data_IF_538161525252
#
_entry.id   IF_538161525252
#
_cell.length_a   1.000
_cell.length_b   1.000
_cell.length_c   1.000
_cell.angle_alpha   90.00
_cell.angle_beta   90.00
_cell.angle_gamma   90.00
#
_symmetry.space_group_name_H-M   'P 1'
#
loop_
_entity.id
_entity.type
_entity.pdbx_description
1 polymer ?
#
# COMPACT_ATOMS: atom_id res chain seq x y z
N UNK A 1 22.11 -14.45 -27.07
CA UNK A 1 21.01 -13.70 -27.49
C UNK A 1 20.29 -13.02 -26.34
N UNK A 2 20.34 -11.78 -26.28
CA UNK A 2 19.59 -11.48 -25.42
C UNK A 2 18.27 -11.21 -25.76
N UNK A 3 17.13 -11.59 -25.20
CA UNK A 3 15.79 -11.86 -25.35
C UNK A 3 15.37 -10.49 -24.83
N UNK A 4 14.91 -9.67 -25.78
CA UNK A 4 14.23 -8.34 -25.98
C UNK A 4 13.21 -9.12 -25.04
N UNK A 5 12.94 -8.26 -23.77
CA UNK A 5 11.77 -8.23 -22.75
C UNK A 5 10.50 -7.83 -23.17
N UNK A 6 9.69 -8.29 -23.42
CA UNK A 6 8.28 -7.32 -23.45
C UNK A 6 8.02 -6.78 -22.03
N UNK A 7 7.60 -5.29 -22.75
CA UNK A 7 7.06 -4.24 -21.34
C UNK A 7 5.72 -5.32 -20.83
N UNK A 8 5.49 -5.28 -19.48
CA UNK A 8 4.60 -5.80 -19.00
C UNK A 8 3.58 -4.76 -19.07
N UNK A 9 3.72 -3.32 -18.52
CA UNK A 9 2.65 -2.39 -19.01
C UNK A 9 2.97 -1.50 -20.19
N UNK A 10 2.14 -1.98 -21.09
CA UNK A 10 2.06 -1.98 -22.35
C UNK A 10 0.87 -0.41 -22.28
N UNK A 11 0.70 -0.17 -24.10
CA UNK A 11 0.52 1.20 -24.42
C UNK A 11 -1.11 1.11 -23.74
N UNK A 12 -1.83 0.19 -24.55
CA UNK A 12 -2.98 -0.80 -24.39
C UNK A 12 -3.24 -0.91 -23.19
N UNK A 13 -2.72 -2.13 -21.83
CA UNK A 13 -3.14 -1.50 -20.76
C UNK A 13 -2.78 -0.28 -19.78
N UNK A 14 -2.63 0.80 -20.46
CA UNK A 14 -2.33 2.10 -19.60
C UNK A 14 -3.74 2.62 -20.24
N UNK A 15 -3.58 2.78 -21.37
CA UNK A 15 -5.24 3.06 -21.66
C UNK A 15 -6.25 2.19 -21.22
N UNK A 16 -6.76 1.38 -21.27
CA UNK A 16 -7.93 0.79 -20.28
C UNK A 16 -7.59 1.05 -18.87
N UNK A 17 -6.45 0.72 -18.57
CA UNK A 17 -6.61 1.56 -16.77
C UNK A 17 -7.09 2.65 -16.43
N UNK A 18 -6.62 3.82 -17.64
CA UNK A 18 -7.00 4.84 -17.50
C UNK A 18 -8.84 5.09 -18.03
N UNK A 19 -9.33 4.46 -19.31
CA UNK A 19 -10.65 4.36 -18.99
C UNK A 19 -11.50 3.88 -17.45
N UNK A 20 -10.96 3.03 -16.30
CA UNK A 20 -11.91 2.68 -15.71
C UNK A 20 -11.22 3.54 -14.66
N UNK A 21 -9.92 3.84 -14.32
CA UNK A 21 -9.72 4.94 -13.50
C UNK A 21 -10.85 6.34 -12.99
N UNK A 22 -11.10 6.64 -14.55
CA UNK A 22 -12.05 7.85 -14.82
C UNK A 22 -13.53 7.36 -14.70
N UNK A 23 -13.85 6.40 -15.15
CA UNK A 23 -15.23 5.52 -14.65
C UNK A 23 -15.50 5.93 -13.82
N UNK A 24 -14.90 4.92 -12.91
CA UNK A 24 -14.58 4.20 -11.40
C UNK A 24 -14.41 4.61 -10.79
N UNK A 25 -13.01 5.17 -10.99
CA UNK A 25 -12.00 5.75 -9.53
C UNK A 25 -12.65 7.45 -8.84
N UNK A 26 -12.43 7.12 -7.59
CA UNK A 26 -12.80 8.31 -6.63
C UNK A 26 -11.72 9.14 -6.79
N UNK A 27 -12.13 10.47 -6.44
CA UNK A 27 -11.19 11.41 -7.33
C UNK A 27 -10.02 11.22 -7.37
N UNK A 28 -9.20 11.00 -5.98
CA UNK A 28 -8.28 11.01 -4.98
C UNK A 28 -7.32 9.93 -6.35
N UNK A 29 -8.58 8.95 -6.49
CA UNK A 29 -7.09 7.71 -7.27
C UNK A 29 -7.43 8.51 -8.81
N UNK A 30 -8.05 9.51 -9.82
CA UNK A 30 -8.04 9.72 -10.35
C UNK A 30 -7.00 11.19 -10.83
N UNK A 31 -6.99 11.98 -9.55
CA UNK A 31 -5.52 12.76 -9.53
C UNK A 31 -4.37 12.18 -9.29
N UNK A 32 -4.18 11.16 -8.58
CA UNK A 32 -2.76 10.26 -8.56
C UNK A 32 -2.63 9.87 -9.67
N UNK A 33 -3.63 9.10 -9.97
CA UNK A 33 -3.19 8.59 -11.89
C UNK A 33 -2.91 9.68 -12.79
N UNK A 34 -3.49 10.79 -12.67
CA UNK A 34 -2.99 12.00 -13.91
C UNK A 34 -1.76 12.42 -12.89
N UNK A 35 -1.66 12.56 -11.87
CA UNK A 35 -0.16 13.26 -11.60
C UNK A 35 1.26 12.23 -11.56
N UNK A 36 0.57 11.15 -11.51
CA UNK A 36 1.56 9.56 -12.11
C UNK A 36 1.97 9.52 -13.86
N UNK A 37 0.91 9.61 -14.43
CA UNK A 37 1.02 8.91 -15.38
C UNK A 37 1.19 9.84 -16.33
N UNK A 38 0.85 11.46 -16.66
CA UNK A 38 0.77 12.41 -16.80
C UNK A 38 -0.65 12.36 -17.82
N UNK A 39 -1.46 12.07 -17.42
CA UNK A 39 -2.87 11.93 -18.12
C UNK A 39 -4.03 13.19 -17.64
N UNK A 40 -3.78 14.18 -17.75
CA UNK A 40 -5.01 15.10 -18.00
C UNK A 40 -6.39 15.02 -18.51
N UNK A 41 -7.31 15.39 -17.68
CA UNK A 41 -8.57 15.44 -18.26
C UNK A 41 -9.26 14.29 -18.33
N UNK A 42 -10.32 13.76 -18.31
CA UNK A 42 -11.32 12.71 -18.47
C UNK A 42 -11.44 12.35 -20.03
N UNK A 43 -12.43 11.61 -20.68
CA UNK A 43 -12.11 11.09 -21.66
C UNK A 43 -13.37 11.86 -22.47
N UNK A 44 -11.92 13.36 -22.53
CA UNK A 44 -13.25 14.32 -23.79
C UNK A 44 -12.66 13.89 -25.00
N UNK A 45 -14.30 13.33 -25.41
CA UNK A 45 -14.03 13.12 -26.96
C UNK A 45 -13.96 11.94 -27.63
N UNK A 46 -14.52 11.75 -28.40
CA UNK A 46 -13.79 10.25 -29.54
C UNK A 46 -13.18 8.65 -28.98
N UNK A 47 -13.69 7.72 -29.28
CA UNK A 47 -13.14 6.33 -29.21
C UNK A 47 -12.26 5.82 -29.77
N UNK A 48 -11.14 6.85 -30.09
CA UNK A 48 -9.75 7.02 -30.56
C UNK A 48 -8.20 7.61 -29.94
N UNK A 49 -8.48 8.02 -28.36
CA UNK A 49 -7.41 8.43 -27.99
C UNK A 49 -7.87 8.74 -26.71
N UNK A 50 -6.38 8.01 -26.11
CA UNK A 50 -6.18 8.89 -24.62
C UNK A 50 -5.64 10.12 -25.00
N UNK A 51 -5.75 11.26 -24.49
CA UNK A 51 -5.03 12.65 -24.54
C UNK A 51 -3.56 12.35 -24.42
N UNK A 52 -2.77 12.93 -25.56
CA UNK A 52 -1.25 13.26 -25.46
C UNK A 52 -0.96 13.34 -23.93
N UNK A 53 -0.70 12.91 -23.56
CA UNK A 53 0.34 12.65 -21.87
C UNK A 53 1.01 13.54 -21.67
N UNK A 54 0.45 15.02 -21.11
CA UNK A 54 1.59 15.95 -20.59
C UNK A 54 1.72 15.33 -19.00
N UNK A 55 2.85 15.29 -18.24
CA UNK A 55 3.46 15.38 -17.01
C UNK A 55 3.01 16.78 -16.59
N UNK A 56 2.10 16.74 -15.63
CA UNK A 56 1.66 18.16 -15.09
C UNK A 56 2.70 18.55 -13.86
N UNK A 57 3.01 17.16 -13.15
CA UNK A 57 3.99 17.48 -11.96
C UNK A 57 3.57 18.38 -10.96
N UNK A 58 2.10 18.90 -11.12
CA UNK A 58 1.62 19.21 -10.18
C UNK A 58 1.33 19.10 -9.01
N UNK A 59 1.87 18.42 -7.64
CA UNK A 59 0.52 17.75 -6.81
C UNK A 59 -0.73 18.33 -6.17
N UNK A 60 -1.16 19.32 -6.73
CA UNK A 60 -2.59 20.43 -6.54
C UNK A 60 -3.52 19.51 -6.12
N UNK A 61 -3.52 19.25 -7.23
CA UNK A 61 -5.26 18.38 -7.84
C UNK A 61 -5.03 17.06 -6.61
N UNK A 62 -4.02 16.18 -6.42
CA UNK A 62 -3.71 14.91 -5.51
C UNK A 62 -3.87 15.57 -3.53
N UNK A 63 -3.27 16.71 -3.98
CA UNK A 63 -3.51 17.56 -2.00
C UNK A 63 -4.85 17.93 -2.07
N UNK A 64 -5.18 18.76 -2.94
CA UNK A 64 -6.95 19.18 -3.18
C UNK A 64 -7.95 17.99 -2.87
N UNK A 65 -7.92 16.68 -3.58
CA UNK A 65 -8.81 15.49 -3.10
C UNK A 65 -8.41 14.88 -1.80
N UNK A 66 -7.07 14.76 -1.24
CA UNK A 66 -6.41 14.40 -0.07
C UNK A 66 -7.00 14.82 0.88
N UNK A 67 -7.11 16.47 1.08
CA UNK A 67 -7.80 17.11 2.11
C UNK A 67 -8.71 17.04 2.37
N UNK A 68 -9.63 16.65 1.55
CA UNK A 68 -11.19 16.45 1.84
C UNK A 68 -11.14 14.90 2.59
N UNK A 69 -10.09 14.15 3.23
CA UNK A 69 -10.12 12.95 3.84
C UNK A 69 -9.78 13.49 5.45
N UNK A 70 -8.76 14.71 5.21
CA UNK A 70 -8.13 15.66 6.28
C UNK A 70 -8.68 15.69 7.44
N UNK A 71 -8.86 15.44 8.62
CA UNK A 71 -9.46 15.99 9.86
C UNK A 71 -8.76 17.01 10.56
N UNK A 72 -9.83 17.63 11.60
CA UNK A 72 -9.08 19.05 12.19
C UNK A 72 -7.80 18.70 13.35
N UNK A 73 -7.45 17.95 13.69
CA UNK A 73 -6.86 17.14 14.52
C UNK A 73 -5.11 17.05 13.59
N UNK A 74 -5.71 17.12 12.80
CA UNK A 74 -4.32 16.34 11.74
C UNK A 74 -4.68 14.49 11.13
N UNK A 75 -5.49 14.42 11.78
CA UNK A 75 -5.51 13.06 11.16
C UNK A 75 -6.35 12.81 9.76
N UNK A 76 -6.51 11.16 9.79
CA UNK A 76 -7.39 11.15 8.29
C UNK A 76 -8.91 10.29 8.52
N UNK A 77 -9.56 10.57 7.92
CA UNK A 77 -10.93 9.83 8.01
C UNK A 77 -11.83 9.80 6.62
N UNK A 78 -13.19 9.72 6.89
CA UNK A 78 -14.37 10.26 5.37
C UNK A 78 -13.83 9.04 4.61
N UNK A 79 -13.36 7.86 4.83
CA UNK A 79 -13.29 6.34 3.76
C UNK A 79 -12.17 6.82 3.08
N UNK A 80 -11.06 7.33 3.17
CA UNK A 80 -10.00 7.53 3.08
C UNK A 80 -9.45 5.68 2.66
N UNK A 81 -9.51 5.11 3.79
CA UNK A 81 -9.26 3.60 3.64
C UNK A 81 -10.81 2.89 3.27
N UNK A 82 -11.00 2.22 2.22
CA UNK A 82 -11.84 2.02 1.87
C UNK A 82 -12.98 1.19 2.87
N UNK A 83 -12.05 0.47 3.39
CA UNK A 83 -12.95 -0.44 4.56
C UNK A 83 -13.33 -0.06 5.46
N UNK A 84 -13.50 1.38 6.20
CA UNK A 84 -13.58 2.36 7.63
C UNK A 84 -14.43 3.41 7.15
N UNK A 85 -15.33 3.21 7.71
CA UNK A 85 -16.25 5.08 7.76
C UNK A 85 -16.50 5.63 8.73
N UNK A 86 -16.60 6.66 8.36
CA UNK A 86 -16.58 7.93 9.60
C UNK A 86 -16.27 8.97 9.72
N UNK A 87 -16.39 10.14 10.76
CA UNK A 87 -15.94 11.30 10.50
C UNK A 87 -14.48 11.56 11.45
N UNK A 88 -14.36 10.48 12.72
CA UNK A 88 -13.36 10.36 13.33
C UNK A 88 -11.96 10.12 12.73
N UNK A 89 -10.81 10.72 12.46
CA UNK A 89 -9.29 9.98 12.18
C UNK A 89 -8.93 8.53 12.60
N UNK A 90 -8.46 7.73 11.69
CA UNK A 90 -8.43 6.50 12.03
C UNK A 90 -6.64 5.85 11.37
N UNK A 91 -6.22 5.47 12.19
CA UNK A 91 -4.66 5.09 11.91
C UNK A 91 -4.45 4.04 10.65
N UNK A 92 -5.54 3.40 10.46
CA UNK A 92 -5.56 2.26 9.28
C UNK A 92 -5.82 3.58 8.31
N UNK A 93 -6.04 4.67 8.17
CA UNK A 93 -6.38 5.59 7.11
C UNK A 93 -5.27 6.52 6.88
N UNK A 94 -3.96 6.18 7.55
CA UNK A 94 -2.69 7.35 7.43
C UNK A 94 -1.68 6.85 6.39
N UNK A 95 -1.68 5.37 6.03
CA UNK A 95 -0.42 4.63 5.07
C UNK A 95 -1.25 5.06 3.36
N UNK A 96 -2.36 5.50 3.50
CA UNK A 96 -2.91 5.97 2.35
C UNK A 96 -2.35 7.41 2.20
N UNK A 97 -2.73 8.44 2.89
CA UNK A 97 -2.32 9.26 2.84
C UNK A 97 -1.24 9.83 2.86
N UNK A 98 -0.04 9.10 3.33
CA UNK A 98 0.97 9.30 3.25
C UNK A 98 1.89 8.32 1.81
N UNK A 99 1.57 7.48 1.41
CA UNK A 99 1.69 7.37 0.00
C UNK A 99 1.01 7.97 -0.97
N UNK A 100 0.04 9.06 -0.73
CA UNK A 100 -0.65 9.85 -1.68
C UNK A 100 0.26 11.18 -1.92
N UNK A 101 0.90 11.24 -0.65
CA UNK A 101 1.44 12.80 -0.36
C UNK A 101 3.08 12.24 -0.95
N UNK A 102 3.64 11.06 -0.82
CA UNK A 102 5.02 10.94 -1.25
C UNK A 102 4.75 10.48 -2.76
N UNK A 103 3.74 9.60 -3.44
CA UNK A 103 3.42 9.36 -4.45
C UNK A 103 3.88 11.23 -5.28
N UNK A 104 2.96 12.01 -4.81
CA UNK A 104 2.31 13.79 -5.48
C UNK A 104 4.26 14.28 -5.27
N UNK A 105 5.44 14.08 -4.45
CA UNK A 105 6.24 14.87 -4.08
C UNK A 105 5.54 15.86 -2.67
N UNK A 106 4.56 16.06 -2.59
CA UNK A 106 4.00 16.77 -1.53
C UNK A 106 3.89 16.23 0.46
N UNK A 107 4.76 15.37 0.69
CA UNK A 107 4.73 14.92 1.57
C UNK A 107 6.22 16.14 1.92
N UNK A 108 5.55 17.51 3.49
CA UNK A 108 6.13 17.72 3.61
C UNK A 108 6.20 17.61 5.34
N UNK A 109 7.54 18.29 5.66
CA UNK A 109 7.47 18.74 6.93
C UNK A 109 6.64 18.84 8.32
N UNK A 110 5.67 19.96 7.49
CA UNK A 110 4.35 20.58 8.16
C UNK A 110 3.42 19.27 8.39
N UNK A 111 3.19 18.99 6.98
CA UNK A 111 1.93 17.38 7.15
C UNK A 111 2.35 16.62 7.90
N UNK A 112 3.89 16.42 7.90
CA UNK A 112 4.40 15.35 8.57
C UNK A 112 4.45 15.22 9.89
N UNK A 113 4.44 16.60 10.58
CA UNK A 113 4.59 16.69 12.14
C UNK A 113 3.14 16.61 12.43
N UNK A 114 2.47 17.10 12.04
CA UNK A 114 0.55 16.97 12.71
C UNK A 114 0.14 15.81 12.66
N UNK A 115 0.85 14.86 11.41
CA UNK A 115 0.47 13.37 11.35
C UNK A 115 1.17 12.95 12.71
N UNK A 116 2.12 13.72 12.78
CA UNK A 116 3.39 12.83 14.09
C UNK A 116 2.45 13.19 15.56
N UNK A 117 2.09 14.73 15.62
CA UNK A 117 1.12 15.31 16.88
C UNK A 117 0.04 14.33 16.97
N UNK A 118 -1.27 14.21 16.02
CA UNK A 118 -1.78 13.65 15.99
C UNK A 118 -1.96 12.10 16.32
N UNK A 119 -0.87 10.99 16.08
CA UNK A 119 -0.28 9.64 16.07
C UNK A 119 0.24 9.78 17.72
N UNK A 120 0.83 10.48 17.94
CA UNK A 120 1.35 10.62 19.37
C UNK A 120 0.35 10.46 20.40
N UNK A 121 -0.79 11.45 20.33
CA UNK A 121 -2.34 11.16 20.83
C UNK A 121 -3.11 9.73 21.38
N UNK A 122 -2.60 8.88 20.50
CA UNK A 122 -3.81 7.76 20.19
C UNK A 122 -2.97 6.25 20.23
N UNK A 123 -1.29 6.54 20.23
CA UNK A 123 -0.28 5.86 20.41
C UNK A 123 -0.57 4.81 21.63
N UNK A 124 0.07 3.56 21.54
CA UNK A 124 0.48 2.78 22.84
C UNK A 124 1.60 3.57 23.94
N UNK A 125 1.89 2.95 24.76
CA UNK A 125 2.95 3.46 25.73
C UNK A 125 4.28 3.53 24.71
N UNK A 126 4.48 2.03 24.50
CA UNK A 126 5.90 1.56 23.41
C UNK A 126 5.82 2.57 22.55
N UNK A 127 5.31 3.19 21.82
CA UNK A 127 5.32 4.02 20.79
C UNK A 127 4.52 3.56 19.38
N UNK A 128 4.12 2.37 19.43
CA UNK A 128 2.97 1.44 18.69
C UNK A 128 1.86 2.11 18.60
N UNK A 129 1.33 2.11 17.58
CA UNK A 129 -0.46 2.72 16.91
C UNK A 129 -1.44 1.27 16.76
N UNK A 130 -2.47 0.99 17.14
CA UNK A 130 -3.81 0.09 16.71
C UNK A 130 -4.08 0.52 15.17
N UNK A 131 -4.46 -0.65 15.02
CA UNK A 131 -5.19 -0.72 13.80
C UNK A 131 -6.02 0.61 13.47
N UNK A 132 -7.08 0.53 14.08
CA UNK A 132 -8.39 1.17 14.48
C UNK A 132 -8.73 1.54 15.93
N UNK A 133 -9.30 2.68 16.06
CA UNK A 133 -9.71 2.91 17.49
C UNK A 133 -10.94 3.12 17.82
N UNK A 134 -11.54 3.34 18.77
CA UNK A 134 -12.92 2.56 19.33
C UNK A 134 -13.89 3.76 18.60
N UNK A 135 -13.15 4.37 18.04
CA UNK A 135 -14.04 5.61 17.76
C UNK A 135 -15.21 4.96 16.19
N UNK A 136 -14.51 4.05 15.97
CA UNK A 136 -14.63 3.57 14.98
C UNK A 136 -16.17 2.70 15.09
N UNK A 137 -16.20 2.39 16.14
CA UNK A 137 -17.47 1.18 16.66
C UNK A 137 -18.77 1.67 16.36
N UNK A 138 -19.03 2.96 15.70
CA UNK A 138 -20.76 3.30 15.34
C UNK A 138 -20.56 3.50 14.00
N UNK A 139 -19.59 3.06 12.94
CA UNK A 139 -19.61 2.68 11.80
C UNK A 139 -19.49 2.00 10.92
N UNK A 140 -19.47 1.47 9.76
CA UNK A 140 -19.60 0.52 9.18
C UNK A 140 -17.87 0.23 8.98
N UNK A 141 -17.67 -1.00 9.13
CA UNK A 141 -16.48 -1.55 9.41
C UNK A 141 -16.24 -2.81 8.70
N UNK A 142 -15.38 -3.80 8.51
CA UNK A 142 -15.56 -4.98 8.35
C UNK A 142 -15.82 -5.64 9.85
N UNK A 143 -16.62 -7.40 9.68
CA UNK A 143 -16.26 -7.69 10.78
C UNK A 143 -15.12 -8.39 11.08
N UNK A 144 -14.16 -8.74 10.59
CA UNK A 144 -12.88 -9.40 10.51
C UNK A 144 -11.73 -8.43 10.98
N UNK A 145 -12.34 -6.91 11.50
CA UNK A 145 -11.31 -6.23 12.27
C UNK A 145 -11.98 -5.41 13.61
N UNK A 146 -10.93 -6.19 14.52
CA UNK A 146 -11.81 -5.99 15.94
C UNK A 146 -11.66 -4.80 16.14
N UNK A 147 -13.01 -3.59 16.81
CA UNK A 147 -12.38 -2.51 17.04
C UNK A 147 -12.08 -2.67 18.76
N UNK A 148 -11.52 -1.85 19.69
CA UNK A 148 -11.30 -2.22 20.59
C UNK A 148 -12.55 -1.43 21.95
N UNK A 149 -12.71 -2.06 22.63
CA UNK A 149 -13.76 -1.17 23.76
C UNK A 149 -13.24 0.09 23.90
N UNK A 150 -14.18 1.11 24.74
CA UNK A 150 -14.22 2.48 24.89
C UNK A 150 -13.23 2.32 26.20
N UNK A 151 -12.50 3.00 26.07
CA UNK A 151 -11.23 2.91 27.58
C UNK A 151 -10.53 1.81 27.70
N UNK A 152 -10.57 1.04 26.75
CA UNK A 152 -9.11 0.10 26.46
C UNK A 152 -7.75 0.53 26.10
N UNK A 153 -6.84 0.41 26.86
CA UNK A 153 -5.06 0.66 26.35
C UNK A 153 -5.45 0.31 25.11
N UNK A 154 -4.69 1.34 24.14
CA UNK A 154 -4.16 1.41 22.67
C UNK A 154 -2.92 0.26 22.64
N UNK A 155 -3.09 -0.77 21.61
CA UNK A 155 -2.00 -1.60 21.94
C UNK A 155 -1.39 -1.48 20.41
N UNK A 156 -0.32 -1.25 20.28
CA UNK A 156 0.59 -1.13 19.03
C UNK A 156 0.63 -2.65 17.69
N UNK A 157 0.13 -2.06 16.68
CA UNK A 157 0.19 -3.17 15.59
C UNK A 157 1.43 -2.94 14.87
N UNK A 158 2.56 -3.77 14.42
CA UNK A 158 3.37 -3.52 13.47
C UNK A 158 2.65 -3.36 12.18
N UNK A 159 1.33 -4.23 11.57
CA UNK A 159 0.81 -4.05 10.58
C UNK A 159 0.23 -2.47 10.08
N UNK A 160 -0.21 -1.20 11.00
CA UNK A 160 -0.59 -0.21 11.56
C UNK A 160 1.11 0.90 11.36
N UNK A 161 1.76 0.48 12.23
CA UNK A 161 2.60 0.98 12.50
C UNK A 161 3.93 0.94 11.89
N UNK A 162 4.41 -0.09 10.99
CA UNK A 162 5.54 -0.22 9.87
C UNK A 162 5.01 0.53 8.69
N UNK A 163 4.15 0.86 8.32
CA UNK A 163 3.76 0.98 7.04
C UNK A 163 3.46 2.91 7.12
N UNK A 164 3.51 3.28 8.29
CA UNK A 164 3.26 5.05 8.71
C UNK A 164 4.74 5.36 9.29
N UNK A 165 5.69 4.77 9.49
CA UNK A 165 7.01 5.18 9.93
C UNK A 165 7.92 4.83 9.18
N UNK A 166 7.10 4.42 7.71
CA UNK A 166 8.39 4.31 6.64
C UNK A 166 8.63 5.22 5.70
N UNK A 167 7.37 6.23 5.40
CA UNK A 167 8.07 7.53 4.85
C UNK A 167 8.18 8.27 5.40
N UNK A 168 8.04 8.24 6.57
CA UNK A 168 8.37 9.45 7.91
C UNK A 168 9.49 9.42 7.43
N UNK A 169 10.63 8.35 8.14
CA UNK A 169 11.84 7.62 7.80
C UNK A 169 12.18 8.67 6.42
N UNK A 170 11.69 7.94 5.26
CA UNK A 170 12.41 8.66 4.27
C UNK A 170 12.08 9.96 4.16
N UNK A 171 11.74 10.74 4.70
CA UNK A 171 11.03 12.19 4.74
C UNK A 171 12.59 12.99 5.56
N UNK A 172 12.70 12.36 6.42
CA UNK A 172 14.38 12.52 7.83
C UNK A 172 13.58 13.63 8.83
N UNK A 173 12.16 13.22 9.07
CA UNK A 173 11.63 13.89 10.07
C UNK A 173 12.06 13.71 11.06
N UNK A 174 12.22 14.63 12.07
CA UNK A 174 12.95 14.75 13.68
C UNK A 174 11.58 14.78 15.02
N UNK A 175 10.57 14.02 15.41
CA UNK A 175 9.79 13.90 16.62
C UNK A 175 9.75 12.54 17.40
N UNK A 176 9.42 13.11 18.56
CA UNK A 176 9.47 12.06 19.84
C UNK A 176 8.46 10.91 19.51
N UNK A 177 7.74 10.87 18.76
CA UNK A 177 6.54 9.71 18.48
C UNK A 177 7.26 8.96 17.66
N UNK A 178 8.03 9.48 16.74
CA UNK A 178 8.79 8.24 15.57
C UNK A 178 9.56 7.94 15.88
N UNK A 179 10.33 8.68 17.21
CA UNK A 179 11.51 8.06 17.58
C UNK A 179 11.06 7.03 18.38
N UNK A 180 9.77 6.60 19.37
CA UNK A 180 9.17 5.82 20.17
C UNK A 180 8.71 4.67 18.55
N UNK A 181 7.99 5.06 18.05
CA UNK A 181 7.56 4.05 16.88
C UNK A 181 8.53 3.32 16.22
N UNK A 182 9.98 3.85 15.40
CA UNK A 182 10.50 3.39 15.31
C UNK A 182 11.09 1.96 16.14
N UNK A 183 11.08 2.58 17.32
CA UNK A 183 12.06 1.29 18.59
C UNK A 183 10.96 0.36 18.97
N UNK A 184 9.52 0.62 18.96
CA UNK A 184 8.58 -0.16 18.56
C UNK A 184 8.70 -1.27 17.45
N UNK A 185 8.62 -0.34 16.13
CA UNK A 185 8.68 -1.40 14.80
C UNK A 185 10.12 -2.07 14.77
N UNK A 186 11.27 -1.88 15.04
CA UNK A 186 12.48 -2.99 15.71
C UNK A 186 12.35 -4.06 16.48
N UNK A 187 11.32 -3.89 17.48
CA UNK A 187 11.36 -4.54 18.58
C UNK A 187 10.27 -5.80 18.09
N UNK A 188 9.51 -5.53 17.57
CA UNK A 188 8.17 -5.42 16.70
C UNK A 188 8.87 -7.08 15.65
N UNK A 189 9.52 -6.36 15.03
CA UNK A 189 10.08 -7.47 13.93
C UNK A 189 11.48 -8.13 14.64
N UNK A 190 12.38 -7.75 15.39
CA UNK A 190 13.28 -8.57 16.15
C UNK A 190 12.61 -9.97 16.72
N UNK A 191 10.99 -9.90 17.24
CA UNK A 191 10.47 -10.68 18.06
C UNK A 191 9.25 -11.68 17.44
N UNK A 192 9.69 -11.34 15.44
CA UNK A 192 8.39 -11.88 14.85
C UNK A 192 8.62 -13.57 14.49
N UNK A 193 8.34 -14.16 14.98
CA UNK A 193 8.40 -16.14 14.62
C UNK A 193 7.79 -16.89 13.80
N UNK A 194 6.37 -15.83 13.86
CA UNK A 194 5.24 -16.15 13.22
C UNK A 194 4.44 -15.23 12.60
N UNK A 195 4.03 -15.22 10.95
CA UNK A 195 3.59 -13.46 10.91
C UNK A 195 2.37 -13.85 9.63
N UNK A 196 1.75 -12.76 9.38
CA UNK A 196 0.57 -12.84 8.59
C UNK A 196 1.21 -12.15 7.16
N UNK A 197 1.05 -12.32 5.88
CA UNK A 197 1.04 -11.61 4.41
C UNK A 197 1.54 -10.01 4.68
N UNK A 198 0.31 -9.84 5.53
CA UNK A 198 0.01 -7.91 5.60
C UNK A 198 1.06 -7.53 6.71
N UNK A 199 1.37 -8.35 7.93
CA UNK A 199 2.10 -7.98 8.72
C UNK A 199 3.75 -7.96 7.88
N UNK A 200 4.00 -9.09 7.49
CA UNK A 200 5.19 -9.26 6.68
C UNK A 200 5.80 -8.15 5.27
N UNK A 201 4.13 -7.63 4.93
CA UNK A 201 4.39 -6.84 4.26
C UNK A 201 4.59 -5.30 4.71
N UNK A 202 4.24 -5.00 6.09
CA UNK A 202 4.01 -4.12 6.90
C UNK A 202 6.25 -3.62 7.23
N UNK A 203 6.39 -4.94 7.61
CA UNK A 203 7.46 -5.35 8.42
C UNK A 203 8.66 -4.51 7.07
N UNK A 204 8.83 -5.14 5.95
CA UNK A 204 9.70 -5.34 5.04
C UNK A 204 9.44 -3.31 4.44
N UNK A 205 7.82 -2.84 4.37
CA UNK A 205 8.53 -1.39 4.01
C UNK A 205 9.04 -0.78 5.38
N UNK A 206 9.01 -1.23 6.47
CA UNK A 206 9.60 -0.38 7.85
C UNK A 206 11.25 -0.35 7.25
N UNK A 207 11.46 -2.17 6.68
CA UNK A 207 12.92 -1.72 7.25
C UNK A 207 13.28 -1.85 5.73
N UNK A 208 12.96 -1.67 4.95
CA UNK A 208 13.80 -0.91 3.61
C UNK A 208 13.58 0.95 3.78
N UNK A 209 13.16 1.41 4.69
CA UNK A 209 13.09 2.52 5.45
C UNK A 209 14.26 3.10 6.23
N UNK A 210 14.59 2.08 7.01
CA UNK A 210 15.13 1.80 8.36
C UNK A 210 16.71 2.56 8.44
N UNK A 211 16.88 3.14 9.28
CA UNK A 211 18.23 3.75 9.16
C UNK A 211 19.81 2.94 9.33
N UNK A 212 19.58 2.24 10.11
CA UNK A 212 20.32 1.23 10.29
C UNK A 212 20.29 0.02 9.25
N UNK A 213 20.90 0.28 7.98
CA UNK A 213 20.37 -0.65 6.95
C UNK A 213 21.56 -2.16 7.08
N UNK A 214 22.64 -2.04 7.82
CA UNK A 214 23.22 -3.44 8.51
C UNK A 214 22.11 -4.65 9.11
N UNK A 215 21.33 -3.68 10.28
CA UNK A 215 20.32 -4.58 10.82
C UNK A 215 18.87 -4.71 10.08
N UNK A 216 18.61 -3.38 9.24
CA UNK A 216 17.28 -3.90 8.22
C UNK A 216 17.62 -4.91 7.05
N UNK A 217 19.20 -5.35 6.66
CA UNK A 217 19.16 -6.54 5.78
C UNK A 217 19.42 -7.90 6.21
N UNK A 218 19.94 -7.71 7.69
CA UNK A 218 19.50 -9.00 8.06
C UNK A 218 18.11 -9.41 8.36
N UNK A 219 17.65 -8.52 9.37
CA UNK A 219 16.29 -8.71 9.52
C UNK A 219 15.15 -9.00 8.37
N UNK A 220 15.32 -8.32 7.23
CA UNK A 220 14.86 -8.26 6.19
C UNK A 220 15.10 -9.98 5.51
N UNK A 221 16.49 -10.65 6.01
CA UNK A 221 16.76 -11.99 5.11
C UNK A 221 16.25 -13.04 6.03
N UNK A 222 16.06 -12.42 7.57
CA UNK A 222 15.53 -13.74 8.07
C UNK A 222 13.64 -13.67 8.12
N UNK A 223 13.21 -12.25 7.39
CA UNK A 223 11.50 -12.23 7.42
C UNK A 223 11.30 -13.12 6.16
N UNK A 224 12.28 -13.03 5.17
CA UNK A 224 12.08 -13.91 3.43
C UNK A 224 11.85 -15.29 4.42
N UNK A 225 13.15 -15.86 4.96
CA UNK A 225 13.22 -17.01 5.52
C UNK A 225 11.31 -17.10 6.08
N UNK A 226 11.28 -16.80 7.23
CA UNK A 226 9.87 -17.12 7.19
C UNK A 226 9.10 -17.03 6.49
N UNK A 227 8.66 -16.06 5.66
CA UNK A 227 7.29 -15.95 4.82
C UNK A 227 7.83 -17.70 3.64
N UNK A 228 8.73 -17.85 3.61
CA UNK A 228 8.70 -18.92 2.76
C UNK A 228 8.52 -20.18 2.87
N UNK A 229 9.04 -20.40 4.56
CA UNK A 229 9.44 -21.47 5.92
C UNK A 229 7.28 -21.36 5.92
N UNK A 230 6.94 -20.54 6.19
CA UNK A 230 5.24 -20.48 6.52
C UNK A 230 4.89 -20.40 5.18
N UNK A 231 5.22 -20.58 4.05
CA UNK A 231 4.39 -20.83 2.98
C UNK A 231 3.14 -19.73 2.35
N UNK A 232 3.72 -18.56 3.28
CA UNK A 232 2.71 -17.77 2.90
C UNK A 232 3.13 -16.84 1.65
N UNK A 233 3.59 -16.92 0.74
CA UNK A 233 4.20 -16.53 -0.80
C UNK A 233 3.21 -17.58 -2.03
N UNK A 234 2.71 -16.92 -2.63
CA UNK A 234 2.85 -18.18 -3.83
C UNK A 234 3.86 -17.31 -4.99
N UNK A 235 4.52 -18.84 -5.27
CA UNK A 235 5.66 -18.62 -5.55
C UNK A 235 5.53 -18.79 -6.91
N UNK A 236 4.60 -19.65 -7.53
CA UNK A 236 3.99 -20.12 -8.85
C UNK A 236 2.37 -20.26 -9.05
N UNK A 237 2.05 -18.94 -9.85
CA UNK A 237 0.32 -19.21 -10.11
C UNK A 237 -0.39 -20.35 -10.58
N UNK A 238 0.00 -21.12 -10.86
CA UNK A 238 -0.49 -22.16 -11.53
C UNK A 238 -0.40 -23.29 -10.48
N UNK A 239 0.15 -23.10 -9.27
CA UNK A 239 0.11 -23.92 -8.12
C UNK A 239 -0.22 -23.34 -7.02
N UNK A 240 -1.76 -22.72 -6.68
CA UNK A 240 -1.97 -22.35 -6.07
C UNK A 240 -1.84 -23.42 -4.44
N UNK A 241 -1.96 -24.96 -4.33
CA UNK A 241 -1.73 -25.25 -3.11
C UNK A 241 -0.81 -25.18 -2.81
N UNK A 242 0.67 -24.65 -3.14
CA UNK A 242 1.69 -25.13 -3.02
C UNK A 242 1.76 -23.59 -1.32
N UNK A 243 1.24 -22.51 -1.43
CA UNK A 243 1.06 -21.71 -0.72
C UNK A 243 -0.08 -21.77 0.65
N UNK A 244 -0.15 -21.57 1.70
CA UNK A 244 -0.90 -21.52 2.91
C UNK A 244 -1.55 -20.77 2.61
N UNK A 245 -2.99 -20.95 2.63
CA UNK A 245 -4.41 -19.58 2.91
C UNK A 245 -4.07 -19.43 3.76
N UNK A 246 -3.95 -18.01 4.15
CA UNK A 246 -3.51 -17.38 5.42
C UNK A 246 -5.17 -17.18 6.47
N UNK A 247 -4.92 -17.12 7.68
CA UNK A 247 -6.32 -16.23 8.51
C UNK A 247 -6.88 -15.42 7.91
N UNK A 248 -8.13 -15.52 7.72
CA UNK A 248 -9.08 -14.33 7.07
C UNK A 248 -8.82 -13.81 6.10
N UNK A 249 -7.86 -14.61 5.22
CA UNK A 249 -8.46 -14.83 3.88
C UNK A 249 -9.30 -15.19 2.84
N UNK A 250 -10.04 -14.84 1.25
CA UNK A 250 -10.51 -14.99 0.92
C UNK A 250 -10.20 -16.19 -0.07
N UNK A 251 -10.56 -17.09 -0.33
CA UNK A 251 -11.06 -18.41 -0.87
C UNK A 251 -10.28 -18.10 -1.85
N UNK A 252 -8.47 -18.48 -2.29
CA UNK A 252 -7.82 -18.22 -3.65
C UNK A 252 -7.06 -16.69 -3.44
N UNK A 253 -7.13 -16.16 -2.15
CA UNK A 253 -6.25 -14.90 -1.91
C UNK A 253 -5.20 -15.45 -1.42
N UNK A 254 -4.18 -14.80 -2.00
CA UNK A 254 -2.43 -15.41 -1.94
C UNK A 254 -1.64 -13.85 -2.38
N UNK A 255 -0.68 -13.67 -1.37
CA UNK A 255 0.56 -12.80 -1.52
C UNK A 255 1.31 -13.28 -2.61
N UNK A 256 1.86 -12.65 -3.45
CA UNK A 256 2.70 -12.99 -4.69
C UNK A 256 4.25 -12.69 -4.28
N UNK A 257 4.94 -12.55 -5.27
CA UNK A 257 6.49 -12.54 -4.55
C UNK A 257 6.74 -10.83 -4.53
N UNK A 258 5.66 -10.28 -5.73
CA UNK A 258 5.60 -8.42 -6.42
C UNK A 258 4.79 -7.84 -5.30
N UNK A 259 4.05 -8.40 -4.60
CA UNK A 259 3.34 -7.66 -2.90
C UNK A 259 4.27 -7.79 -2.74
N UNK A 260 5.10 -8.23 -1.88
CA UNK A 260 6.25 -8.33 -0.96
C UNK A 260 7.27 -7.13 -1.33
N UNK A 261 8.00 -7.42 -2.67
CA UNK A 261 8.71 -6.96 -3.60
C UNK A 261 8.09 -5.75 -4.58
N UNK A 262 7.49 -4.86 -4.31
CA UNK A 262 6.51 -3.53 -5.22
C UNK A 262 7.64 -3.12 -5.78
N UNK A 263 8.87 -3.07 -5.29
CA UNK A 263 10.16 -2.22 -6.32
C UNK A 263 11.29 -3.22 -6.24
N UNK A 264 12.21 -2.88 -7.03
CA UNK A 264 13.35 -3.84 -7.81
C UNK A 264 14.39 -3.49 -6.71
N UNK A 265 14.13 -2.47 -6.15
CA UNK A 265 15.02 -1.60 -4.52
C UNK A 265 14.86 -2.44 -3.36
N UNK A 266 13.82 -2.89 -3.22
CA UNK A 266 13.52 -3.32 -1.76
C UNK A 266 14.62 -4.69 -1.27
N UNK A 267 14.47 -4.48 -0.39
CA UNK A 267 14.76 -5.59 0.37
C UNK A 267 14.38 -7.17 0.43
N UNK A 268 12.97 -7.52 -0.03
CA UNK A 268 12.39 -8.27 -0.54
C UNK A 268 12.93 -9.18 -1.64
N UNK A 269 13.19 -8.07 -2.74
CA UNK A 269 13.54 -8.43 -3.58
C UNK A 269 14.81 -9.72 -3.79
N UNK A 270 15.63 -9.63 -3.03
CA UNK A 270 16.41 -10.97 -2.49
C UNK A 270 15.93 -12.12 -2.34
N UNK A 271 14.39 -12.19 -1.66
CA UNK A 271 13.65 -13.31 -1.16
C UNK A 271 13.54 -14.48 -2.07
N UNK A 272 13.31 -13.56 -3.64
CA UNK A 272 13.04 -14.42 -4.89
C UNK A 272 13.93 -14.53 -5.90
N UNK A 273 13.93 -15.86 -6.69
CA UNK A 273 14.71 -15.41 -7.89
C UNK A 273 13.84 -14.72 -9.18
N UNK A 274 14.88 -14.89 -9.59
CA UNK A 274 14.34 -13.59 -11.07
C UNK A 274 12.94 -14.22 -12.11
N UNK A 275 13.15 -15.39 -11.99
CA UNK A 275 11.71 -16.57 -12.52
C UNK A 275 10.59 -16.83 -11.52
N UNK A 276 10.93 -16.31 -10.51
CA UNK A 276 9.48 -16.34 -9.24
C UNK A 276 8.95 -15.30 -9.35
N UNK A 277 9.76 -13.91 -9.45
CA UNK A 277 9.13 -13.04 -9.73
C UNK A 277 9.00 -12.48 -10.62
N UNK A 278 9.59 -13.04 -12.11
CA UNK A 278 8.72 -12.89 -13.44
C UNK A 278 7.62 -13.50 -13.44
N UNK A 279 7.22 -14.45 -13.02
CA UNK A 279 5.85 -15.24 -13.05
C UNK A 279 4.75 -14.31 -12.20
N UNK A 280 5.36 -13.65 -10.81
CA UNK A 280 4.40 -13.13 -10.00
C UNK A 280 3.79 -11.81 -11.02
N UNK A 281 4.75 -11.37 -11.65
CA UNK A 281 4.64 -10.01 -12.38
C UNK A 281 3.95 -10.25 -13.91
N UNK A 282 3.95 -11.43 -14.31
CA UNK A 282 3.66 -12.21 -16.15
C UNK A 282 1.72 -11.87 -15.30
N UNK A 283 1.69 -12.88 -13.58
CA UNK A 283 0.32 -13.06 -13.21
C UNK A 283 -0.25 -11.86 -13.22
N UNK A 284 0.19 -10.80 -12.15
CA UNK A 284 -0.02 -9.69 -12.40
C UNK A 284 -0.55 -9.07 -13.46
N UNK A 285 0.29 -8.77 -14.59
CA UNK A 285 -0.05 -7.96 -15.98
C UNK A 285 -1.44 -8.70 -16.76
N UNK A 286 -1.52 -10.28 -16.36
CA UNK A 286 -2.75 -10.79 -16.98
C UNK A 286 -4.01 -10.77 -16.10
N UNK A 287 -4.01 -10.35 -14.78
CA UNK A 287 -4.98 -10.01 -14.35
C UNK A 287 -5.96 -8.99 -14.15
N UNK A 288 -5.24 -7.88 -15.22
CA UNK A 288 -6.47 -6.73 -15.93
C UNK A 288 -7.48 -7.62 -16.54
N UNK A 289 -8.81 -7.18 -15.88
CA UNK A 289 -9.75 -7.24 -16.36
C UNK A 289 -10.49 -6.31 -17.57
N UNK A 290 -11.64 -6.86 -18.26
CA UNK A 290 -12.01 -6.31 -19.78
C UNK A 290 -12.19 -4.97 -19.17
N UNK A 291 -12.96 -4.34 -18.12
CA UNK A 291 -13.00 -2.85 -17.77
C UNK A 291 -11.80 -2.01 -17.79
N UNK A 292 -10.47 -3.19 -17.37
CA UNK A 292 -9.11 -2.53 -17.33
C UNK A 292 -8.54 -1.96 -15.82
N UNK A 293 -9.60 -2.40 -15.17
CA UNK A 293 -9.02 -2.56 -13.67
C UNK A 293 -8.46 -3.48 -12.96
N UNK A 294 -7.93 -3.45 -11.74
CA UNK A 294 -7.53 -5.00 -11.35
C UNK A 294 -8.12 -5.38 -10.68
N UNK A 295 -8.57 -6.63 -10.24
CA UNK A 295 -9.25 -6.93 -8.99
C UNK A 295 -8.93 -6.63 -7.62
N UNK A 296 -9.61 -7.13 -6.86
CA UNK A 296 -9.59 -7.54 -5.59
C UNK A 296 -9.55 -8.81 -5.07
N UNK A 297 -8.49 -9.02 -3.92
CA UNK A 297 -8.49 -10.64 -3.91
C UNK A 297 -8.77 -10.71 -2.11
N UNK A 298 -8.94 -9.94 -1.78
CA UNK A 298 -9.76 -10.14 -0.14
C UNK A 298 -11.09 -10.30 0.16
N UNK A 299 -11.63 -10.32 1.16
CA UNK A 299 -13.26 -10.38 1.38
C UNK A 299 -13.69 -8.78 1.28
N UNK A 300 -15.04 -9.06 0.46
CA UNK A 300 -15.87 -8.61 -0.02
C UNK A 300 -16.96 -8.28 1.02
N UNK A 301 -16.70 -7.57 2.20
CA UNK A 301 -17.80 -7.32 3.61
C UNK A 301 -18.87 -6.26 3.15
N UNK A 302 -18.89 -5.71 1.90
CA UNK A 302 -19.97 -4.41 1.69
C UNK A 302 -19.95 -4.27 0.29
N UNK A 303 -21.21 -3.54 -0.40
CA UNK A 303 -21.51 -3.76 -1.32
C UNK A 303 -20.28 -2.39 -2.16
N UNK A 304 -19.54 -1.63 -1.38
CA UNK A 304 -18.59 -0.79 -1.31
C UNK A 304 -17.49 -0.80 -1.61
N UNK A 305 -17.03 -1.93 -1.08
CA UNK A 305 -15.72 -2.53 -0.92
C UNK A 305 -15.00 -2.51 -2.36
N UNK A 306 -16.10 -3.39 -2.82
CA UNK A 306 -15.02 -3.60 -4.32
C UNK A 306 -14.95 -2.01 -5.14
N UNK A 307 -16.19 -1.60 -5.45
CA UNK A 307 -15.55 0.08 -6.01
C UNK A 307 -14.82 1.01 -5.78
N UNK A 308 -14.37 1.02 -4.44
CA UNK A 308 -14.20 1.84 -3.58
C UNK A 308 -12.19 1.34 -3.23
N UNK A 309 -11.86 0.31 -3.36
CA UNK A 309 -10.38 -0.68 -3.43
C UNK A 309 -9.94 -0.43 -4.58
N UNK A 310 -10.67 -1.14 -5.91
CA UNK A 310 -10.17 -1.57 -6.87
C UNK A 310 -9.45 -0.41 -7.36
N UNK A 311 -9.95 0.85 -7.37
CA UNK A 311 -9.16 1.80 -8.06
C UNK A 311 -7.97 1.66 -7.33
N UNK A 312 -7.63 1.98 -6.42
CA UNK A 312 -6.29 1.92 -5.71
C UNK A 312 -5.54 0.63 -5.76
N UNK A 313 -6.01 -0.64 -5.91
CA UNK A 313 -5.44 -1.47 -6.84
C UNK A 313 -4.86 -1.67 -7.93
N UNK A 314 -5.64 -0.91 -8.84
CA UNK A 314 -5.00 -0.54 -10.17
C UNK A 314 -3.69 0.35 -10.29
N UNK A 315 -4.34 1.44 -9.12
CA UNK A 315 -2.94 2.28 -9.24
C UNK A 315 -1.67 1.16 -8.78
N UNK A 316 -1.54 0.87 -8.22
CA UNK A 316 -0.75 -0.28 -7.82
C UNK A 316 -0.30 -1.12 -8.42
N UNK A 317 -0.90 -1.63 -9.13
CA UNK A 317 -0.36 -2.60 -10.34
C UNK A 317 0.46 -1.98 -11.48
N UNK A 318 -0.34 -1.32 -11.74
CA UNK A 318 0.40 0.08 -12.80
C UNK A 318 2.24 0.64 -12.41
N UNK A 319 1.82 0.78 -10.67
CA UNK A 319 3.31 1.24 -10.23
C UNK A 319 4.59 -0.17 -10.23
N UNK A 320 3.61 -0.54 -9.91
CA UNK A 320 4.38 -2.04 -9.81
C UNK A 320 5.28 -2.50 -11.19
N UNK A 321 4.24 -2.43 -12.04
CA UNK A 321 4.40 -2.96 -13.12
C UNK A 321 5.47 -2.47 -14.01
N UNK A 322 5.43 -1.08 -13.70
CA UNK A 322 5.98 0.18 -14.18
C UNK A 322 7.78 0.31 -14.04
N UNK A 323 7.59 0.10 -12.51
CA UNK A 323 9.02 -0.09 -11.60
C UNK A 323 9.88 -1.43 -12.04
N UNK A 324 9.14 -2.26 -12.38
CA UNK A 324 9.78 -3.73 -12.82
C UNK A 324 10.14 -3.61 -14.51
N UNK A 325 9.40 -3.19 -15.41
CA UNK A 325 9.84 -2.79 -17.02
C UNK A 325 10.88 -1.43 -16.83
N UNK A 326 11.42 -0.70 -15.90
CA UNK A 326 12.67 0.29 -16.24
C UNK A 326 13.38 -0.35 -16.27
N UNK A 327 14.67 0.27 -16.62
CA UNK A 327 16.34 -0.40 -17.13
C UNK A 327 16.62 -0.57 -15.22
N UNK A 328 17.23 -2.29 -15.35
CA UNK A 328 17.41 -2.76 -14.34
C UNK A 328 16.46 -3.40 -13.28
N UNK A 329 14.98 -3.44 -13.99
CA UNK A 329 13.90 -3.71 -13.07
C UNK A 329 14.33 -5.08 -12.83
N UNK A 330 14.89 -5.86 -13.52
CA UNK A 330 14.61 -7.85 -13.27
C UNK A 330 15.97 -8.60 -14.24
#
# INVERSE_FOLDING_TARGET
MTRTRTARLTGARLDAAARYLWTSGRVLEQRRFAHLFGVEGGPTGGVTGVPAVVPTGDPAGVLAALDAHRTADGGYAYGLEPDVRGPAAQPIAVPAALLALEEAGALDHARARAVCDWLAGVAAPDGGVPVVLPSLRPYPHPPFVPVPEEGEPPVGALLSTGQIVAPLLRLGIVHPWLTAATAFCRTAVENLHETHPYEAGAAIRFLDAAPDTAWARREAARLGALVQEQRIVLLDPARPEEARVSPGYAPGEHHLPHDYARRPDSLARRWFTAAELARGLDHLAAEQQSDGGWPIHWVRWSASTESEARPGVTLQALLTLRAYDAPGGV
#
